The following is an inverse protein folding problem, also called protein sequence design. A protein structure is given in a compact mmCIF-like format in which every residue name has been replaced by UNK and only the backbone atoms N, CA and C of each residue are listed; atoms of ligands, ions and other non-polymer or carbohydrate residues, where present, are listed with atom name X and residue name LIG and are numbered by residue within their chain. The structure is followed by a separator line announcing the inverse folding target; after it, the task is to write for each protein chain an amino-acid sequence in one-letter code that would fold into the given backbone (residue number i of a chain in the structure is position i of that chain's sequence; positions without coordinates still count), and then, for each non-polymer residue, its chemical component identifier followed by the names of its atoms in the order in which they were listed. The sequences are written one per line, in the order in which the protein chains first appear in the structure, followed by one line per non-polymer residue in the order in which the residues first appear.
data_IF_820955379757
#
_entry.id   IF_820955379757
#
_cell.length_a   1.000
_cell.length_b   1.000
_cell.length_c   1.000
_cell.angle_alpha   90.00
_cell.angle_beta   90.00
_cell.angle_gamma   90.00
#
_symmetry.space_group_name_H-M   'P 1'
#
loop_
_entity.id
_entity.type
_entity.pdbx_description
1 polymer ?
#
# COMPACT_ATOMS: atom_id res chain seq x y z
N UNK A 1 -5.29 -0.21 8.61
CA UNK A 1 -5.86 -0.02 7.02
C UNK A 1 -5.83 -0.59 6.07
N UNK A 2 -7.10 -1.12 5.18
CA UNK A 2 -7.34 -1.37 3.99
C UNK A 2 -6.51 -0.68 3.16
N UNK A 3 -6.33 -1.23 2.34
CA UNK A 3 -6.06 -0.96 0.69
C UNK A 3 -7.16 0.21 0.26
N UNK A 4 -7.27 1.17 -0.38
CA UNK A 4 -8.28 2.25 -0.26
C UNK A 4 -7.66 2.85 -2.21
N UNK A 5 -8.68 2.01 -3.73
CA UNK A 5 -8.29 2.77 -4.77
C UNK A 5 -8.20 4.66 -4.63
N UNK A 6 -9.71 4.83 -4.11
CA UNK A 6 -10.02 5.95 -4.52
C UNK A 6 -10.97 6.55 -5.72
N UNK A 7 -11.40 7.18 -5.44
CA UNK A 7 -12.67 7.94 -6.75
C UNK A 7 -12.04 7.94 -8.18
N UNK A 8 -11.14 8.22 -8.07
CA UNK A 8 -10.65 8.86 -9.57
C UNK A 8 -9.73 7.30 -10.20
N UNK A 9 -9.74 7.76 -11.76
CA UNK A 9 -9.60 6.72 -12.51
C UNK A 9 -8.58 6.52 -13.21
N UNK A 10 -7.40 7.04 -12.58
CA UNK A 10 -6.13 6.22 -12.85
C UNK A 10 -5.96 4.86 -12.54
N UNK A 11 -4.84 4.09 -12.86
CA UNK A 11 -3.65 3.32 -12.67
C UNK A 11 -2.40 3.07 -12.06
N UNK A 12 -2.77 3.82 -11.18
CA UNK A 12 -0.75 3.54 -10.29
C UNK A 12 -0.98 2.41 -9.53
N UNK A 13 0.15 1.97 -9.85
CA UNK A 13 0.52 1.14 -9.18
C UNK A 13 1.30 1.38 -7.79
N UNK A 14 0.80 0.70 -6.71
CA UNK A 14 0.93 1.41 -5.19
C UNK A 14 1.47 -0.41 -4.36
N UNK A 15 2.09 0.10 -3.35
CA UNK A 15 2.06 -0.91 -2.43
C UNK A 15 1.23 -0.60 -1.24
N UNK A 16 0.73 -1.61 -0.59
CA UNK A 16 -0.15 -2.04 0.87
C UNK A 16 0.55 -2.63 1.52
N UNK A 17 0.63 -2.55 3.16
CA UNK A 17 0.52 -3.62 4.02
C UNK A 17 -0.82 -4.16 4.15
N UNK A 18 -0.72 -5.91 4.19
CA UNK A 18 -1.58 -6.57 4.00
C UNK A 18 -1.40 -7.26 5.40
N UNK A 19 -2.33 -7.06 6.61
CA UNK A 19 -1.87 -7.51 8.16
C UNK A 19 -2.55 -8.93 7.82
N UNK A 20 -3.21 -9.53 7.30
CA UNK A 20 -3.54 -11.25 7.49
C UNK A 20 -2.69 -11.74 7.00
N UNK A 21 -1.40 -10.96 5.81
CA UNK A 21 -0.78 -12.24 5.03
C UNK A 21 0.49 -11.51 5.99
N UNK A 22 0.31 -10.69 7.08
CA UNK A 22 1.92 -10.12 7.43
C UNK A 22 2.92 -9.43 6.54
N UNK A 23 2.12 -8.83 5.11
CA UNK A 23 3.48 -9.03 4.11
C UNK A 23 2.70 -7.23 3.00
N UNK A 24 3.70 -6.91 2.59
CA UNK A 24 3.53 -5.51 1.46
C UNK A 24 3.04 -6.44 0.07
N UNK A 25 1.75 -5.80 -0.39
CA UNK A 25 1.34 -6.16 -1.66
C UNK A 25 1.09 -4.80 -2.37
N UNK A 26 0.98 -5.12 -3.95
CA UNK A 26 0.90 -4.36 -4.72
C UNK A 26 -0.79 -4.63 -5.13
N UNK A 27 -0.94 -2.74 -5.19
CA UNK A 27 -2.76 -2.56 -5.88
C UNK A 27 -2.68 -1.78 -6.64
N UNK A 28 -3.71 -1.05 -7.21
CA UNK A 28 -3.77 -0.32 -7.94
C UNK A 28 -4.79 0.93 -7.69
N UNK A 29 -4.06 2.39 -7.78
CA UNK A 29 -4.72 3.22 -6.44
C UNK A 29 -5.19 3.99 -7.72
N UNK A 30 -6.29 4.86 -7.66
CA UNK A 30 -7.07 5.64 -8.61
C UNK A 30 -6.42 7.02 -8.71
N UNK A 31 -5.12 7.42 -7.44
CA UNK A 31 -4.49 8.83 -8.38
C UNK A 31 -5.21 9.97 -7.40
N UNK A 32 -5.95 9.36 -6.60
CA UNK A 32 -6.32 10.74 -5.76
C UNK A 32 -7.38 9.96 -4.49
N UNK A 33 -7.34 10.69 -3.21
CA UNK A 33 -7.92 10.38 -2.29
C UNK A 33 -7.27 9.06 -1.28
N UNK A 34 -7.63 7.95 -0.40
CA UNK A 34 -7.55 7.14 0.18
C UNK A 34 -6.89 7.01 1.57
N UNK A 35 -6.00 5.96 1.84
CA UNK A 35 -5.78 6.42 3.45
C UNK A 35 -3.90 5.96 2.81
N UNK A 36 -3.35 6.28 4.24
CA UNK A 36 -2.10 6.14 4.73
C UNK A 36 -1.28 4.81 4.19
N UNK A 37 -1.88 3.57 3.82
CA UNK A 37 -1.52 2.30 4.10
C UNK A 37 -1.52 2.12 2.21
N UNK A 38 -0.44 3.23 1.66
CA UNK A 38 -0.29 3.35 0.22
C UNK A 38 0.90 3.90 0.32
N UNK A 39 1.81 3.40 -0.68
CA UNK A 39 3.17 3.22 -0.97
C UNK A 39 3.96 3.52 -2.31
N UNK A 40 4.85 3.89 -2.55
CA UNK A 40 5.40 4.03 -3.68
C UNK A 40 6.36 2.66 -4.32
N UNK A 41 7.24 2.30 -3.30
CA UNK A 41 7.87 1.52 -3.17
C UNK A 41 7.03 0.66 -2.18
N UNK A 42 7.76 -0.96 -2.33
CA UNK A 42 7.85 -2.16 -1.46
C UNK A 42 8.55 -1.59 -0.08
N UNK A 43 9.63 -1.34 -0.20
CA UNK A 43 11.06 -0.91 0.57
C UNK A 43 10.53 -0.41 1.68
N UNK A 44 9.43 0.79 1.15
CA UNK A 44 8.66 1.94 1.67
C UNK A 44 7.77 1.53 2.93
N UNK A 45 6.41 0.61 1.99
CA UNK A 45 5.75 0.11 2.79
C UNK A 45 6.54 -0.90 3.93
N UNK A 46 7.69 -1.71 3.73
CA UNK A 46 8.05 -2.62 4.34
C UNK A 46 8.81 -2.18 5.57
N UNK A 47 9.76 -1.28 5.40
CA UNK A 47 10.37 -0.53 6.52
C UNK A 47 9.26 0.12 7.45
N UNK A 48 8.00 0.49 7.26
CA UNK A 48 6.80 1.23 7.64
C UNK A 48 6.01 0.33 8.54
N UNK A 49 5.76 -0.85 7.63
CA UNK A 49 5.02 -1.99 8.24
C UNK A 49 5.11 -2.87 8.03
N UNK A 50 6.19 -3.65 7.45
CA UNK A 50 6.72 -4.67 7.73
C UNK A 50 8.04 -4.90 8.95
N UNK A 51 7.33 -5.88 9.53
CA UNK A 51 8.18 -6.20 10.78
C UNK A 51 9.53 -6.87 10.37
N UNK A 52 10.34 -6.02 9.58
CA UNK A 52 12.06 -5.73 9.38
C UNK A 52 12.63 -5.54 10.32
N UNK A 53 12.93 -6.38 11.76
CA UNK A 53 13.89 -6.92 12.56
C UNK A 53 13.78 -8.62 13.10
N UNK A 54 14.61 -9.42 12.14
CA UNK A 54 14.93 -10.08 12.90
C UNK A 54 16.25 -9.88 13.98
#
# INVERSE_FOLDING_TARGET
MPKERGPCDKYELRFYYNAELKECKYFFWGGCEGNGNNFEKVEECESTCGIAKG
#
